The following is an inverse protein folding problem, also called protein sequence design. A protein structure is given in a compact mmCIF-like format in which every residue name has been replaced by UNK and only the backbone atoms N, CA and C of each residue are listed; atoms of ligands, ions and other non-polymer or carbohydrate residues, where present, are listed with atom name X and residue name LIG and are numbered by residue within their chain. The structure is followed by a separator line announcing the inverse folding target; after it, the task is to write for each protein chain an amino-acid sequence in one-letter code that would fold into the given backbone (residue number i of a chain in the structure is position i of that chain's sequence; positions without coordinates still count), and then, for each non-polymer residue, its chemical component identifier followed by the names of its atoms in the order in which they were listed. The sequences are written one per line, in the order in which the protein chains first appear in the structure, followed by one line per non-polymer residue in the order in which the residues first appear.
data_IF_893303905099
#
_entry.id   IF_893303905099
#
_cell.length_a   1.000
_cell.length_b   1.000
_cell.length_c   1.000
_cell.angle_alpha   90.00
_cell.angle_beta   90.00
_cell.angle_gamma   90.00
#
_symmetry.space_group_name_H-M   'P 1'
#
loop_
_entity.id
_entity.type
_entity.pdbx_description
1 polymer ?
#
# COMPACT_ATOMS: atom_id res chain seq x y z
N UNK A 1 -12.96 2.01 -8.29
CA UNK A 1 -12.26 3.39 -9.10
C UNK A 1 -13.31 4.21 -8.22
N UNK A 2 -13.05 5.40 -7.75
CA UNK A 2 -13.89 6.37 -7.86
C UNK A 2 -13.31 7.57 -8.78
N UNK A 3 -14.14 8.24 -10.09
CA UNK A 3 -13.69 9.11 -10.78
C UNK A 3 -14.41 9.93 -10.40
N UNK A 4 -13.76 11.35 -10.61
CA UNK A 4 -14.55 12.78 -10.26
C UNK A 4 -15.49 13.00 -11.09
N UNK A 5 -16.99 13.60 -10.81
CA UNK A 5 -18.01 13.76 -11.78
C UNK A 5 -17.23 14.75 -12.74
N UNK A 6 -16.25 15.45 -13.20
CA UNK A 6 -15.63 15.94 -14.39
C UNK A 6 -15.24 15.17 -15.05
N UNK A 7 -13.95 13.96 -14.69
CA UNK A 7 -13.99 13.36 -15.82
C UNK A 7 -14.80 12.50 -16.44
N UNK A 8 -15.81 11.73 -15.63
CA UNK A 8 -17.19 11.43 -15.79
C UNK A 8 -17.36 11.95 -17.13
N UNK A 9 -17.33 13.28 -17.09
CA UNK A 9 -18.03 13.98 -18.46
C UNK A 9 -17.26 14.30 -19.92
N UNK A 10 -15.49 13.74 -19.74
CA UNK A 10 -14.67 13.64 -20.24
C UNK A 10 -14.57 12.33 -21.41
N UNK A 11 -15.63 11.75 -20.84
CA UNK A 11 -15.76 10.40 -21.39
C UNK A 11 -15.07 8.95 -20.49
N UNK A 12 -14.69 9.02 -19.65
CA UNK A 12 -13.93 8.21 -18.66
C UNK A 12 -14.90 7.58 -18.10
N UNK A 13 -15.10 6.18 -17.84
CA UNK A 13 -16.21 5.41 -17.05
C UNK A 13 -15.17 5.08 -15.85
N UNK A 14 -15.37 5.14 -14.45
CA UNK A 14 -15.06 4.03 -13.79
C UNK A 14 -15.50 2.90 -13.59
N UNK A 15 -14.10 1.67 -13.34
CA UNK A 15 -14.18 0.51 -13.92
C UNK A 15 -14.50 0.21 -12.57
N UNK A 16 -15.65 -0.14 -12.11
CA UNK A 16 -15.44 -0.51 -10.04
C UNK A 16 -15.12 -1.87 -10.04
N UNK A 17 -14.50 -2.24 -9.06
CA UNK A 17 -14.67 -3.90 -8.88
C UNK A 17 -16.05 -4.19 -8.14
N UNK A 18 -16.81 -4.87 -9.10
CA UNK A 18 -18.21 -4.77 -8.58
C UNK A 18 -18.81 -6.46 -7.55
N UNK A 19 -17.66 -7.46 -8.26
CA UNK A 19 -17.77 -8.57 -7.64
C UNK A 19 -16.81 -9.19 -6.82
N UNK A 20 -16.92 -9.26 -5.25
CA UNK A 20 -15.96 -9.51 -4.50
C UNK A 20 -16.11 -11.09 -3.88
N UNK A 21 -17.26 -11.57 -4.55
CA UNK A 21 -17.09 -12.98 -4.56
C UNK A 21 -16.42 -14.05 -5.50
N UNK A 22 -15.38 -13.32 -6.58
CA UNK A 22 -13.82 -13.87 -7.47
C UNK A 22 -13.50 -14.58 -6.23
N UNK A 23 -12.64 -15.68 -6.29
CA UNK A 23 -11.75 -16.37 -5.93
C UNK A 23 -10.68 -16.45 -6.59
N UNK A 24 -9.42 -17.20 -6.05
CA UNK A 24 -8.26 -17.37 -6.53
C UNK A 24 -7.28 -16.62 -7.03
N UNK A 25 -7.47 -15.12 -7.16
CA UNK A 25 -6.41 -14.39 -6.88
C UNK A 25 -5.62 -14.01 -5.94
N UNK A 26 -4.08 -14.14 -5.96
CA UNK A 26 -3.26 -13.97 -5.37
C UNK A 26 -2.43 -12.94 -4.41
N UNK A 27 -3.28 -11.69 -4.41
CA UNK A 27 -3.13 -10.27 -3.60
C UNK A 27 -4.32 -9.09 -4.47
N UNK A 28 -4.69 -8.04 -3.65
CA UNK A 28 -5.47 -6.88 -3.55
C UNK A 28 -4.16 -5.42 -4.17
N UNK A 29 -5.08 -5.01 -4.78
CA UNK A 29 -4.07 -3.64 -5.37
C UNK A 29 -4.76 -2.71 -4.18
N UNK A 30 -4.79 -2.21 -3.20
CA UNK A 30 -5.31 -2.03 -2.59
C UNK A 30 -4.58 0.22 -2.39
N UNK A 31 -3.68 0.46 -2.99
CA UNK A 31 -3.77 1.84 -3.67
C UNK A 31 -3.44 2.16 -4.84
N UNK A 32 -3.98 2.60 -5.83
CA UNK A 32 -3.17 3.03 -6.91
C UNK A 32 -3.62 4.37 -7.25
N UNK A 33 -2.10 5.31 -7.72
CA UNK A 33 -2.32 6.99 -7.75
C UNK A 33 -3.20 7.34 -8.47
N UNK A 34 -2.85 6.67 -9.85
CA UNK A 34 -4.43 7.69 -11.05
C UNK A 34 -5.33 7.51 -10.23
N UNK A 35 -6.29 6.28 -9.91
CA UNK A 35 -7.11 6.37 -9.06
C UNK A 35 -7.74 7.03 -8.47
N UNK A 36 -6.65 7.38 -7.23
CA UNK A 36 -6.76 8.33 -6.46
C UNK A 36 -7.01 9.87 -6.94
N UNK A 37 -5.90 9.84 -7.89
CA UNK A 37 -5.64 11.36 -8.35
C UNK A 37 -7.47 11.74 -9.09
N UNK A 38 -7.42 10.96 -10.18
CA UNK A 38 -8.65 10.78 -10.67
C UNK A 38 -9.96 11.36 -10.10
N UNK A 39 -10.09 10.62 -8.86
CA UNK A 39 -11.46 11.00 -8.05
C UNK A 39 -11.12 12.93 -7.20
N UNK A 40 -10.01 13.13 -7.50
CA UNK A 40 -9.72 14.26 -6.69
C UNK A 40 -10.37 14.95 -7.73
N UNK A 41 -10.31 15.06 -9.46
CA UNK A 41 -11.07 15.94 -10.17
C UNK A 41 -12.38 15.89 -10.20
N UNK A 42 -12.97 17.11 -9.93
CA UNK A 42 -14.39 17.05 -9.70
C UNK A 42 -14.73 18.78 -10.89
N UNK A 43 -14.37 19.63 -11.21
CA UNK A 43 -14.27 20.50 -11.71
C UNK A 43 -13.09 21.28 -12.42
N UNK A 44 -13.02 21.64 -13.34
CA UNK A 44 -12.12 22.45 -14.49
C UNK A 44 -11.04 23.03 -13.51
N UNK A 45 -11.65 23.89 -12.08
CA UNK A 45 -10.69 24.20 -11.66
C UNK A 45 -9.78 23.22 -10.72
N UNK A 46 -9.86 22.42 -10.12
CA UNK A 46 -9.50 21.15 -9.78
C UNK A 46 -8.87 20.00 -10.06
N UNK A 47 -9.37 20.01 -11.75
CA UNK A 47 -7.74 19.38 -12.73
C UNK A 47 -6.76 20.43 -13.13
N UNK A 48 -7.63 21.66 -13.08
CA UNK A 48 -5.96 22.72 -13.45
C UNK A 48 -4.94 22.48 -12.08
N UNK A 49 -5.71 22.85 -10.89
CA UNK A 49 -5.03 23.14 -9.61
C UNK A 49 -4.24 21.72 -9.19
N UNK A 50 -4.51 20.63 -9.38
CA UNK A 50 -3.91 18.73 -9.52
C UNK A 50 -3.15 18.61 -10.87
N UNK A 51 -3.34 19.12 -11.87
CA UNK A 51 -2.46 19.24 -12.95
C UNK A 51 -1.07 19.77 -12.44
N UNK A 52 -1.12 20.95 -11.97
CA UNK A 52 0.13 21.72 -11.60
C UNK A 52 0.51 21.44 -9.99
N UNK A 53 -0.37 20.98 -9.49
CA UNK A 53 0.08 20.27 -8.40
C UNK A 53 -0.18 18.62 -7.53
N UNK A 54 -0.27 17.49 -8.42
CA UNK A 54 -0.36 16.58 -8.13
C UNK A 54 -0.23 15.77 -6.80
N UNK A 55 0.92 16.18 -6.67
CA UNK A 55 0.94 15.39 -4.78
C UNK A 55 0.18 15.87 -3.98
N UNK A 56 -0.06 16.95 -4.18
CA UNK A 56 -1.18 18.08 -2.72
C UNK A 56 -2.62 16.82 -2.43
N UNK A 57 -3.32 16.14 -3.77
CA UNK A 57 -4.00 15.83 -3.46
C UNK A 57 -3.88 14.41 -2.90
N UNK A 58 -2.87 13.42 -3.10
CA UNK A 58 -2.79 11.97 -2.61
C UNK A 58 -2.82 11.74 -1.29
N UNK A 59 -3.52 11.33 -0.89
CA UNK A 59 -3.90 10.99 0.88
C UNK A 59 -3.55 9.57 1.17
N UNK A 60 -3.80 8.39 0.80
CA UNK A 60 -4.11 7.18 0.84
C UNK A 60 -4.90 6.18 0.63
N UNK A 61 -4.85 5.24 0.36
CA UNK A 61 -5.70 3.69 0.26
C UNK A 61 -7.25 4.38 0.94
N UNK A 62 -7.96 4.43 -0.51
CA UNK A 62 -9.80 4.83 -0.33
C UNK A 62 -9.95 3.55 1.40
N UNK A 63 -10.40 3.94 2.10
CA UNK A 63 -11.26 3.45 3.29
C UNK A 63 -12.08 2.22 2.94
N UNK A 64 -12.52 2.39 2.06
CA UNK A 64 -13.29 1.22 1.37
C UNK A 64 -12.75 0.10 1.11
N UNK A 65 -11.65 0.16 0.14
CA UNK A 65 -10.58 -0.60 -0.15
C UNK A 65 -9.79 -1.25 1.25
N UNK A 66 -9.72 -0.91 2.44
CA UNK A 66 -8.98 -1.41 3.60
C UNK A 66 -9.91 -2.23 3.67
N UNK A 67 -11.11 -1.55 4.16
CA UNK A 67 -12.10 -2.17 4.57
C UNK A 67 -12.47 -3.43 4.46
N UNK A 68 -12.80 -3.50 2.79
CA UNK A 68 -12.63 -5.07 2.01
C UNK A 68 -11.39 -5.18 2.33
N UNK A 69 -10.15 -5.62 1.93
CA UNK A 69 -9.12 -6.31 2.33
C UNK A 69 -9.35 -6.60 4.22
N UNK A 70 -9.50 -6.43 5.13
CA UNK A 70 -9.44 -6.19 5.77
C UNK A 70 -10.80 -7.67 6.44
N UNK A 71 -12.08 -7.05 5.48
CA UNK A 71 -12.59 -8.21 5.29
C UNK A 71 -12.46 -9.33 4.66
N UNK A 72 -11.42 -9.24 3.51
CA UNK A 72 -11.25 -11.00 3.10
C UNK A 72 -10.17 -11.13 4.29
N UNK A 73 -8.95 -11.11 4.96
CA UNK A 73 -8.32 -11.62 5.64
C UNK A 73 -9.04 -12.09 6.95
N UNK A 74 -10.35 -11.56 7.62
CA UNK A 74 -10.84 -11.96 8.60
C UNK A 74 -11.78 -13.23 8.29
N UNK A 75 -11.77 -13.37 6.88
CA UNK A 75 -12.32 -14.61 6.33
C UNK A 75 -11.31 -15.84 6.27
N UNK A 76 -9.42 -15.39 6.45
CA UNK A 76 -9.12 -16.35 6.59
C UNK A 76 -7.81 -16.44 5.56
N UNK A 77 -8.26 -15.41 4.64
CA UNK A 77 -8.18 -15.57 3.26
C UNK A 77 -6.29 -14.83 3.29
N UNK A 78 -5.38 -15.36 2.65
CA UNK A 78 -4.09 -14.92 2.63
C UNK A 78 -4.24 -14.25 0.98
N UNK A 79 -4.63 -12.31 1.41
CA UNK A 79 -4.17 -11.57 0.64
C UNK A 79 -3.38 -10.76 0.80
N UNK A 80 -2.17 -10.31 -0.09
CA UNK A 80 -1.35 -9.35 -0.04
C UNK A 80 -1.66 -8.60 -0.42
N UNK A 81 -1.43 -7.29 -0.10
CA UNK A 81 -1.08 -5.72 -0.49
C UNK A 81 -0.24 -5.84 -1.35
N UNK A 82 -0.72 -4.89 -2.57
CA UNK A 82 0.10 -4.83 -3.81
C UNK A 82 -0.48 -3.73 -4.29
N UNK A 83 0.35 -2.38 -4.77
CA UNK A 83 -0.24 -0.91 -4.97
C UNK A 83 0.72 -0.82 -6.06
N UNK A 84 0.30 0.48 -6.61
CA UNK A 84 0.76 0.97 -7.83
C UNK A 84 0.48 2.30 -8.32
N UNK A 85 1.16 2.76 -9.36
CA UNK A 85 1.48 3.97 -9.73
C UNK A 85 -0.05 4.26 -11.17
N UNK A 86 -0.09 3.41 -11.68
CA UNK A 86 -0.81 3.33 -13.05
C UNK A 86 -0.44 3.92 -14.14
N UNK A 87 0.70 3.72 -14.51
CA UNK A 87 1.77 4.46 -15.24
C UNK A 87 1.50 4.83 -16.49
N UNK A 88 0.83 5.48 -17.41
CA UNK A 88 0.45 5.65 -18.55
C UNK A 88 1.24 6.38 -19.46
N UNK A 89 1.53 7.46 -18.83
CA UNK A 89 2.76 8.82 -19.54
C UNK A 89 1.70 9.45 -20.48
N UNK A 90 0.72 9.79 -20.09
CA UNK A 90 -0.71 9.91 -21.07
C UNK A 90 0.13 11.56 -21.69
N UNK A 91 0.14 12.00 -22.87
CA UNK A 91 0.44 13.07 -23.30
C UNK A 91 -1.61 13.69 -23.27
N UNK A 92 -1.54 15.12 -22.96
CA UNK A 92 -3.10 16.46 -22.71
C UNK A 92 -2.49 17.08 -23.37
N UNK A 93 -3.62 17.28 -24.48
CA UNK A 93 -3.21 18.79 -25.66
C UNK A 93 -4.40 19.84 -24.51
N UNK A 94 -4.04 20.84 -24.81
CA UNK A 94 -4.81 21.97 -24.03
C UNK A 94 -4.65 23.39 -24.64
N UNK A 95 -6.19 23.02 -26.50
CA UNK A 95 -5.42 24.43 -27.18
C UNK A 95 -3.68 24.11 -27.63
N UNK A 96 -2.56 25.06 -27.55
CA UNK A 96 -1.59 25.05 -28.21
C UNK A 96 -0.68 24.52 -26.79
N UNK A 97 -0.75 23.55 -25.69
CA UNK A 97 -0.71 23.46 -24.84
C UNK A 97 -0.55 21.98 -24.97
N UNK A 98 0.60 21.24 -24.98
CA UNK A 98 1.18 20.34 -25.21
C UNK A 98 1.96 19.41 -23.93
N UNK A 99 1.45 18.76 -23.58
CA UNK A 99 2.37 17.99 -22.00
C UNK A 99 1.97 16.86 -21.47
N UNK A 100 3.07 15.97 -21.53
CA UNK A 100 2.89 14.91 -20.48
C UNK A 100 2.65 15.29 -19.12
N UNK A 101 1.26 15.07 -18.12
CA UNK A 101 1.00 15.09 -16.93
C UNK A 101 1.81 14.46 -16.03
N UNK A 102 1.98 13.47 -16.81
CA UNK A 102 2.75 12.67 -15.59
C UNK A 102 3.16 11.48 -16.10
N UNK A 103 4.61 12.21 -16.38
CA UNK A 103 5.73 11.49 -17.27
C UNK A 103 6.35 10.48 -16.33
N UNK A 104 6.51 9.08 -16.77
CA UNK A 104 7.34 7.55 -16.11
C UNK A 104 7.93 7.90 -15.06
N UNK A 105 8.82 8.71 -14.96
CA UNK A 105 10.01 8.98 -14.19
C UNK A 105 8.78 9.55 -12.83
N UNK A 106 8.42 10.62 -12.78
CA UNK A 106 7.55 10.72 -11.76
C UNK A 106 6.44 9.57 -10.91
N UNK A 107 5.89 9.07 -12.31
CA UNK A 107 4.77 8.21 -11.58
C UNK A 107 5.56 6.67 -10.98
N UNK A 108 6.37 6.63 -11.41
CA UNK A 108 7.77 5.24 -10.93
C UNK A 108 8.00 5.87 -9.31
N UNK A 109 8.10 6.83 -8.95
CA UNK A 109 8.34 7.43 -7.94
C UNK A 109 7.18 7.68 -6.96
N UNK A 110 6.45 7.46 -7.28
CA UNK A 110 4.95 7.21 -6.17
C UNK A 110 4.45 6.11 -5.31
N UNK A 111 3.59 5.35 -5.96
CA UNK A 111 3.26 4.50 -5.17
C UNK A 111 3.82 3.14 -5.83
N UNK A 112 4.58 2.45 -4.81
CA UNK A 112 5.01 1.25 -5.37
C UNK A 112 4.69 -0.05 -4.53
N UNK A 113 5.12 -1.05 -4.63
CA UNK A 113 5.12 -2.02 -4.15
C UNK A 113 6.45 -2.89 -4.02
N UNK A 114 6.60 -3.04 -2.97
CA UNK A 114 8.22 -3.35 -2.19
C UNK A 114 7.97 -4.79 -2.03
N UNK A 115 9.17 -5.51 -2.02
CA UNK A 115 9.34 -7.17 -2.23
C UNK A 115 10.58 -7.30 -1.02
N UNK A 116 10.04 -8.03 -0.21
CA UNK A 116 11.38 -8.82 0.64
C UNK A 116 11.46 -10.23 -0.15
N UNK A 117 12.88 -10.18 -0.87
CA UNK A 117 13.19 -11.81 -1.35
C UNK A 117 14.06 -12.80 -0.37
N UNK A 118 13.91 -13.31 -0.24
CA UNK A 118 14.30 -14.38 0.89
C UNK A 118 16.09 -14.33 0.80
N UNK A 119 16.40 -14.48 -0.40
CA UNK A 119 17.99 -14.15 -0.70
C UNK A 119 18.09 -13.06 -1.77
N UNK A 120 19.37 -12.25 -1.53
CA UNK A 120 19.87 -11.20 -2.75
C UNK A 120 19.82 -11.63 -4.09
N UNK A 121 18.80 -10.61 -5.34
CA UNK A 121 19.67 -11.21 -6.30
C UNK A 121 20.52 -11.14 -6.97
N UNK A 122 21.01 -12.37 -8.20
CA UNK A 122 21.85 -12.31 -8.42
C UNK A 122 22.49 -12.08 -9.58
N UNK A 123 21.37 -11.92 -10.52
CA UNK A 123 21.40 -11.11 -11.65
C UNK A 123 20.98 -12.38 -12.90
N UNK A 124 21.06 -14.06 -12.35
CA UNK A 124 20.21 -14.98 -13.02
C UNK A 124 19.19 -14.86 -13.32
N UNK A 125 18.40 -14.35 -14.31
CA UNK A 125 16.88 -14.50 -14.45
C UNK A 125 15.83 -15.90 -14.34
N UNK A 126 16.13 -16.75 -14.20
CA UNK A 126 15.40 -17.73 -13.42
C UNK A 126 15.15 -17.74 -11.92
N UNK A 127 16.45 -17.73 -11.24
CA UNK A 127 16.64 -17.60 -10.11
C UNK A 127 15.73 -16.21 -9.54
N UNK A 128 16.25 -15.07 -9.99
CA UNK A 128 15.63 -14.12 -9.30
C UNK A 128 14.32 -13.53 -9.88
N UNK A 129 13.88 -14.36 -10.98
CA UNK A 129 12.22 -13.99 -11.42
C UNK A 129 11.57 -14.81 -10.12
N UNK A 130 11.89 -16.45 -9.87
CA UNK A 130 11.64 -16.96 -8.75
C UNK A 130 11.60 -16.67 -6.88
N UNK A 131 12.46 -15.48 -6.86
CA UNK A 131 12.68 -14.94 -5.70
C UNK A 131 11.35 -13.74 -6.04
N UNK A 132 11.36 -13.17 -6.85
CA UNK A 132 10.66 -11.99 -7.03
C UNK A 132 8.83 -12.77 -6.75
N UNK A 133 8.83 -13.54 -7.80
CA UNK A 133 7.23 -14.05 -7.77
C UNK A 133 6.44 -14.49 -6.64
N UNK A 134 8.11 -15.60 -5.68
CA UNK A 134 7.86 -16.30 -4.06
C UNK A 134 7.46 -15.00 -2.77
N UNK A 135 7.73 -13.68 -3.61
CA UNK A 135 8.13 -13.03 -2.67
C UNK A 135 6.52 -11.99 -2.64
N UNK A 136 5.74 -11.74 -3.89
CA UNK A 136 4.78 -11.26 -4.12
C UNK A 136 3.42 -12.75 -3.71
N UNK A 137 4.00 -13.49 -3.93
CA UNK A 137 2.94 -15.10 -3.40
C UNK A 137 2.49 -14.62 -2.17
N UNK A 138 3.77 -14.98 -1.36
CA UNK A 138 3.69 -15.06 -0.02
C UNK A 138 3.35 -13.96 1.05
N UNK A 139 3.11 -12.69 -0.03
CA UNK A 139 2.87 -11.37 0.81
C UNK A 139 4.13 -10.93 1.70
N UNK A 140 5.50 -10.92 0.93
CA UNK A 140 6.55 -10.43 1.11
C UNK A 140 6.74 -8.75 1.21
N UNK A 141 5.92 -8.27 1.28
CA UNK A 141 5.53 -6.78 0.28
C UNK A 141 4.85 -5.55 1.13
N UNK A 142 5.46 -4.58 0.67
CA UNK A 142 4.25 -3.62 1.58
C UNK A 142 4.22 -2.17 0.23
N UNK A 143 3.09 -1.73 0.71
CA UNK A 143 2.66 -0.58 -0.59
C UNK A 143 3.52 0.97 0.08
N UNK A 144 4.39 1.46 -0.70
CA UNK A 144 4.98 2.40 -0.47
C UNK A 144 4.69 3.27 -0.98
N UNK A 145 4.34 5.04 -0.60
CA UNK A 145 4.45 6.40 -1.10
C UNK A 145 5.67 7.18 -1.20
N UNK A 146 6.75 6.48 -2.07
CA UNK A 146 8.09 7.16 -2.15
C UNK A 146 8.82 8.30 -2.60
N UNK A 147 7.68 9.05 -3.16
CA UNK A 147 7.68 10.38 -3.47
C UNK A 147 7.29 11.22 -2.46
N UNK A 148 6.94 10.92 -1.18
CA UNK A 148 6.49 11.62 0.03
C UNK A 148 7.67 11.57 1.34
N UNK A 149 7.96 10.31 0.94
CA UNK A 149 9.82 9.78 1.67
C UNK A 149 10.09 8.41 1.33
N UNK A 150 11.57 7.98 1.12
CA UNK A 150 11.49 6.67 0.78
C UNK A 150 11.09 5.60 1.68
N UNK A 151 11.03 4.68 1.67
CA UNK A 151 10.23 3.68 2.39
C UNK A 151 11.31 2.30 2.29
N UNK A 152 12.25 2.01 1.80
CA UNK A 152 13.23 1.47 1.62
C UNK A 152 13.87 1.93 3.23
N UNK A 153 13.71 0.20 4.06
CA UNK A 153 14.58 -0.18 5.42
C UNK A 153 12.88 -0.33 6.51
N UNK A 154 11.86 -0.19 5.88
CA UNK A 154 10.86 -0.66 6.81
C UNK A 154 10.85 -2.20 6.91
N UNK A 155 10.47 -2.41 8.05
CA UNK A 155 10.65 -3.91 8.63
C UNK A 155 9.16 -4.09 9.37
N UNK A 156 8.84 -5.41 9.63
CA UNK A 156 7.36 -5.89 10.17
C UNK A 156 7.98 -7.07 10.55
N UNK A 157 7.87 -7.65 11.80
CA UNK A 157 8.10 -8.75 12.52
C UNK A 157 7.49 -9.09 13.49
N UNK A 158 7.32 -9.89 13.95
CA UNK A 158 6.66 -10.64 15.35
C UNK A 158 7.34 -11.80 15.54
N UNK A 159 7.35 -11.65 17.12
CA UNK A 159 8.59 -13.04 17.26
C UNK A 159 7.31 -13.65 18.79
N UNK A 160 7.42 -15.35 18.89
CA UNK A 160 7.05 -16.07 20.01
C UNK A 160 7.82 -17.11 20.58
N UNK A 161 8.70 -16.98 21.62
CA UNK A 161 9.59 -18.21 21.95
C UNK A 161 11.04 -17.75 20.90
N UNK A 162 10.97 -19.25 20.21
CA UNK A 162 12.43 -19.18 19.28
C UNK A 162 11.39 -19.24 17.83
N UNK A 163 10.04 -19.03 17.63
CA UNK A 163 9.58 -18.64 16.45
C UNK A 163 9.36 -17.45 16.48
N UNK A 164 9.75 -17.37 14.72
CA UNK A 164 9.56 -15.54 13.82
C UNK A 164 8.80 -15.89 13.01
N UNK A 165 8.14 -14.30 12.78
CA UNK A 165 7.56 -14.24 11.39
C UNK A 165 8.05 -12.97 11.06
N UNK A 166 8.32 -12.41 9.42
CA UNK A 166 7.93 -11.81 8.92
C UNK A 166 6.74 -11.11 7.81
N UNK A 167 6.43 -9.93 7.66
CA UNK A 167 5.04 -9.61 6.47
C UNK A 167 4.89 -10.76 5.55
N UNK A 168 3.96 -11.19 5.83
CA UNK A 168 3.00 -12.36 4.69
C UNK A 168 3.19 -13.24 5.22
N UNK A 169 4.31 -13.88 6.08
CA UNK A 169 3.82 -14.83 7.01
C UNK A 169 3.35 -15.40 8.14
N UNK A 170 3.60 -16.57 8.49
CA UNK A 170 2.86 -16.81 9.77
C UNK A 170 3.68 -17.48 10.80
N UNK A 171 2.82 -16.85 12.17
CA UNK A 171 3.83 -17.12 13.60
C UNK A 171 2.85 -18.48 14.37
N UNK A 172 3.49 -19.09 14.50
CA UNK A 172 3.06 -20.45 15.24
C UNK A 172 3.53 -19.75 16.76
N UNK A 173 2.64 -19.09 17.39
CA UNK A 173 2.67 -18.78 18.97
C UNK A 173 2.93 -19.82 20.03
N UNK A 174 3.95 -19.63 20.60
CA UNK A 174 4.07 -20.83 21.90
C UNK A 174 3.97 -19.83 22.98
N UNK A 175 3.68 -18.52 23.28
CA UNK A 175 3.22 -17.48 24.59
C UNK A 175 2.36 -16.65 23.64
N UNK A 176 3.13 -15.21 24.50
CA UNK A 176 2.76 -14.04 23.86
C UNK A 176 3.55 -13.84 23.02
N UNK A 177 2.86 -13.58 21.74
CA UNK A 177 3.57 -12.79 20.39
C UNK A 177 4.01 -10.93 20.62
N UNK A 178 6.03 -11.20 20.30
CA UNK A 178 6.09 -9.23 20.26
C UNK A 178 6.30 -9.19 19.14
N UNK A 179 5.27 -8.20 18.60
CA UNK A 179 5.74 -7.14 17.25
C UNK A 179 6.36 -6.33 17.43
N UNK A 180 7.21 -6.20 16.30
CA UNK A 180 7.90 -5.08 16.11
C UNK A 180 8.36 -4.51 14.51
N UNK A 181 8.01 -3.20 14.43
CA UNK A 181 8.10 -2.20 13.20
C UNK A 181 9.27 -1.55 13.52
N UNK A 182 9.62 -1.39 12.49
CA UNK A 182 10.45 -0.57 12.41
C UNK A 182 10.03 0.60 10.83
N UNK A 183 10.02 1.98 10.86
CA UNK A 183 10.24 2.83 9.30
C UNK A 183 11.36 3.62 9.26
N UNK A 184 11.56 3.47 8.21
CA UNK A 184 13.18 4.29 7.98
C UNK A 184 12.94 5.87 8.22
N UNK A 185 11.97 6.79 8.33
CA UNK A 185 12.06 7.84 8.83
C UNK A 185 10.33 7.84 9.85
N UNK A 186 10.65 9.00 11.23
CA UNK A 186 9.60 9.53 11.95
C UNK A 186 7.73 9.30 11.09
N UNK A 187 7.27 8.54 11.86
CA UNK A 187 5.80 8.64 11.58
C UNK A 187 4.46 8.51 12.43
N UNK A 188 3.25 8.62 11.94
CA UNK A 188 1.75 8.17 12.61
C UNK A 188 2.13 6.52 12.39
N UNK A 189 2.57 5.49 13.18
CA UNK A 189 2.68 4.27 12.85
C UNK A 189 1.62 3.64 13.75
N UNK A 190 0.96 2.78 13.53
CA UNK A 190 -0.17 2.26 13.61
C UNK A 190 0.11 0.60 13.53
N UNK A 191 -0.58 -0.02 14.82
CA UNK A 191 0.18 -2.26 14.43
C UNK A 191 -2.02 -2.10 14.31
N UNK A 192 -2.40 -2.75 13.91
CA UNK A 192 -3.82 -3.15 13.39
C UNK A 192 -3.57 -4.79 13.66
N UNK A 193 -5.11 -5.09 14.28
CA UNK A 193 -5.55 -6.42 14.64
C UNK A 193 -6.83 -6.92 14.20
N UNK A 194 -6.70 -7.34 13.17
CA UNK A 194 -8.25 -7.69 12.69
C UNK A 194 -8.71 -6.55 12.52
N UNK A 195 -7.51 -5.66 11.53
CA UNK A 195 -8.73 -4.37 11.26
C UNK A 195 -8.91 -3.52 12.05
N UNK A 196 -8.19 -3.38 13.19
CA UNK A 196 -8.42 -2.82 14.36
C UNK A 196 -7.50 -2.04 14.99
N UNK A 197 -7.34 -0.77 14.99
CA UNK A 197 -6.00 -0.46 15.54
C UNK A 197 -5.56 -0.94 17.10
N UNK A 198 -4.76 -0.92 17.40
CA UNK A 198 -4.45 -2.31 18.93
C UNK A 198 -2.84 -1.58 19.15
N UNK A 199 -2.25 -0.52 18.38
CA UNK A 199 -1.54 -0.01 19.00
C UNK A 199 -0.40 0.91 18.01
N UNK A 200 -0.74 2.02 18.66
CA UNK A 200 0.09 2.91 17.55
C UNK A 200 1.16 4.49 18.66
N UNK A 201 2.15 4.65 17.76
CA UNK A 201 3.46 5.48 17.65
C UNK A 201 3.54 6.60 17.16
N UNK A 202 4.35 7.47 17.40
CA UNK A 202 4.77 8.78 17.17
C UNK A 202 6.45 8.70 16.73
N UNK A 203 6.57 8.24 15.95
CA UNK A 203 8.58 8.03 15.68
C UNK A 203 8.69 6.96 15.02
N UNK A 204 10.07 6.19 14.94
CA UNK A 204 10.18 5.15 13.95
C UNK A 204 10.17 3.86 14.21
N UNK A 205 9.91 3.50 15.71
CA UNK A 205 9.81 2.43 16.38
C UNK A 205 8.57 2.01 16.99
N UNK A 206 7.42 0.92 16.49
CA UNK A 206 6.88 0.06 17.68
C UNK A 206 6.75 -1.10 18.19
N UNK A 207 6.82 -1.36 19.63
CA UNK A 207 6.73 -2.66 19.94
C UNK A 207 5.40 -2.67 20.69
N UNK A 208 4.57 -3.81 20.32
CA UNK A 208 3.77 -4.94 21.14
C UNK A 208 3.53 -6.03 21.15
N UNK A 209 3.03 -6.09 22.41
CA UNK A 209 2.93 -7.61 22.90
C UNK A 209 1.46 -8.52 23.07
N UNK A 210 0.71 -9.23 22.20
CA UNK A 210 -0.09 -9.74 22.23
C UNK A 210 -0.82 -11.21 22.17
N UNK A 211 -1.32 -11.89 22.87
CA UNK A 211 -1.35 -13.15 23.39
C UNK A 211 -2.85 -13.40 22.10
N UNK A 212 -3.24 -12.76 21.57
CA UNK A 212 -4.26 -13.08 20.67
C UNK A 212 -4.07 -13.49 19.09
N UNK A 213 -4.67 -14.66 18.98
CA UNK A 213 -4.85 -15.21 17.05
C UNK A 213 -5.27 -14.15 16.42
N UNK A 214 -4.96 -14.20 15.11
CA UNK A 214 -5.17 -13.22 14.33
C UNK A 214 -4.47 -12.89 13.33
N UNK A 215 -4.63 -11.52 12.45
CA UNK A 215 -4.17 -10.96 11.59
C UNK A 215 -3.71 -9.94 11.93
N UNK A 216 -2.37 -9.35 11.46
CA UNK A 216 -1.93 -8.19 11.95
C UNK A 216 -1.21 -7.51 10.88
N UNK A 217 -1.43 -6.04 10.56
CA UNK A 217 -0.89 -5.49 9.94
C UNK A 217 -0.72 -4.04 10.42
N UNK A 218 0.31 -3.33 9.56
CA UNK A 218 0.66 -1.78 10.19
C UNK A 218 0.59 -0.88 8.79
N UNK A 219 -0.03 0.34 9.11
CA UNK A 219 -0.09 1.28 8.65
C UNK A 219 0.84 2.36 9.24
N UNK A 220 1.33 3.25 8.00
CA UNK A 220 2.35 4.62 8.78
C UNK A 220 2.21 5.27 7.93
N UNK A 221 1.39 6.49 8.49
CA UNK A 221 1.41 7.89 7.88
C UNK A 221 2.49 9.19 8.33
N UNK A 222 2.64 10.28 7.33
CA UNK A 222 3.35 11.20 7.59
C UNK A 222 2.46 12.04 7.19
N UNK A 223 2.82 13.40 8.36
CA UNK A 223 2.46 14.80 8.38
C UNK A 223 3.05 15.57 6.65
N UNK A 224 2.70 15.90 5.83
CA UNK A 224 3.13 16.93 4.53
C UNK A 224 2.09 18.27 4.92
N UNK A 225 3.13 19.01 4.93
CA UNK A 225 2.20 20.12 5.30
C UNK A 225 1.43 20.46 6.47
N UNK A 226 -0.01 20.52 6.24
CA UNK A 226 -1.02 20.41 6.84
C UNK A 226 -1.48 19.14 7.25
N UNK A 227 -1.20 18.31 6.30
CA UNK A 227 -2.50 17.17 6.26
C UNK A 227 -1.10 15.94 6.74
N UNK A 228 -2.02 14.95 7.48
CA UNK A 228 -1.68 13.73 7.23
C UNK A 228 -1.93 12.40 6.13
N UNK A 229 -0.94 11.77 5.54
CA UNK A 229 -0.78 11.22 4.52
C UNK A 229 -0.48 9.87 4.29
N UNK A 230 -1.21 9.23 4.12
CA UNK A 230 -0.58 7.59 3.84
C UNK A 230 0.79 7.41 3.55
N UNK A 231 1.57 6.44 3.94
CA UNK A 231 2.96 6.85 3.37
C UNK A 231 3.40 5.03 3.57
N UNK A 232 3.05 4.26 4.85
CA UNK A 232 3.30 2.58 4.36
C UNK A 232 2.11 1.50 4.83
N UNK A 233 1.81 1.00 4.20
CA UNK A 233 1.01 -0.30 4.08
C UNK A 233 1.50 -1.52 4.11
N UNK A 234 1.61 -2.50 5.19
CA UNK A 234 2.30 -3.77 5.11
C UNK A 234 1.33 -5.08 4.88
N UNK A 235 1.76 -5.86 3.85
CA UNK A 235 0.91 -7.31 4.59
C UNK A 235 1.24 -7.47 5.71
N UNK A 236 -0.10 -8.40 5.54
CA UNK A 236 -0.20 -9.16 7.37
C UNK A 236 0.86 -9.99 7.73
N UNK A 237 1.17 -10.13 8.96
CA UNK A 237 1.70 -11.46 10.00
C UNK A 237 0.44 -12.22 10.42
N UNK A 238 0.35 -13.19 9.92
CA UNK A 238 -0.51 -14.46 10.66
C UNK A 238 -0.40 -15.22 11.74
N UNK A 239 -1.22 -14.78 12.89
CA UNK A 239 -1.05 -15.54 14.10
C UNK A 239 -2.07 -17.09 14.49
N UNK A 240 -1.34 -17.76 14.30
CA UNK A 240 -1.89 -19.43 14.31
C UNK A 240 -1.64 -19.82 15.95
#
# INVERSE_FOLDING_TARGET
ERVGRFVKRSGEAPIPWVDWDVSGFVGLEIWNYMSEFKSLIRNRLSALYFGFFPARGIRGPFRQTLAHWDGLLAKGLRVPAIGGADAHGTTYTMGPVRRVLFPYEYLFRCINTHILTEHPLNGLLEHDKMLIYDALRQGRTWVGYDLLAPTAGFSFEARSGSNRAMLGGELVRTGAAIFEVHTPHSADVRLLFNGQVVAQTRGTDLKYTSAERGVYRVEAYRRHQFDRRGWIFSSPIYVA
#
